data_IF_138793031671
#
_entry.id   IF_138793031671
#
_cell.length_a   1.000
_cell.length_b   1.000
_cell.length_c   1.000
_cell.angle_alpha   90.00
_cell.angle_beta   90.00
_cell.angle_gamma   90.00
#
_symmetry.space_group_name_H-M   'P 1'
#
loop_
_entity.id
_entity.type
_entity.pdbx_description
1 polymer ?
#
# COMPACT_ATOMS: atom_id res chain seq x y z
N UNK A 1 11.18 26.60 -45.52
CA UNK A 1 10.71 26.86 -46.43
C UNK A 1 9.29 26.51 -46.34
N UNK A 2 8.43 28.37 -46.23
CA UNK A 2 6.87 28.49 -45.90
C UNK A 2 5.95 27.96 -44.61
N UNK A 3 5.34 28.91 -44.03
CA UNK A 3 5.46 30.17 -43.89
C UNK A 3 4.40 30.49 -42.75
N UNK A 4 4.60 31.65 -42.10
CA UNK A 4 4.04 32.96 -42.17
C UNK A 4 2.25 32.33 -41.77
N UNK A 5 1.91 33.00 -40.35
CA UNK A 5 1.56 35.05 -40.43
C UNK A 5 1.18 34.83 -39.11
N UNK A 6 1.54 35.15 -38.50
CA UNK A 6 1.52 37.21 -38.17
C UNK A 6 -0.22 36.72 -37.78
N UNK A 7 -0.80 37.10 -36.75
CA UNK A 7 -1.65 37.98 -36.20
C UNK A 7 -1.39 38.52 -34.77
N UNK A 8 -0.47 39.95 -34.64
CA UNK A 8 -0.72 40.44 -34.54
C UNK A 8 -2.31 41.40 -34.63
N UNK A 9 -3.09 41.31 -33.30
CA UNK A 9 -4.46 41.87 -33.65
C UNK A 9 -4.26 42.25 -31.67
N UNK A 10 -3.65 43.22 -31.67
CA UNK A 10 -3.73 44.37 -31.24
C UNK A 10 -5.35 44.66 -31.16
N UNK A 11 -6.01 44.26 -29.61
CA UNK A 11 -7.30 44.45 -28.79
C UNK A 11 -7.27 44.66 -27.44
N UNK A 12 -6.27 46.35 -27.41
CA UNK A 12 -5.72 47.47 -26.40
C UNK A 12 -7.41 48.17 -26.66
N UNK A 13 -8.46 47.72 -26.51
CA UNK A 13 -9.55 48.40 -26.13
C UNK A 13 -8.90 48.89 -24.84
N UNK A 14 -8.34 50.14 -24.66
CA UNK A 14 -8.68 51.03 -23.90
C UNK A 14 -10.08 51.62 -23.65
N UNK A 15 -10.97 50.68 -22.93
CA UNK A 15 -11.71 51.31 -22.70
C UNK A 15 -12.22 52.34 -21.15
N UNK A 16 -11.71 53.23 -21.88
CA UNK A 16 -11.95 54.78 -20.61
C UNK A 16 -12.85 54.97 -20.81
N UNK A 17 -13.92 54.24 -20.00
CA UNK A 17 -14.73 55.12 -19.29
C UNK A 17 -15.66 54.40 -18.38
N UNK A 18 -15.64 55.56 -17.00
CA UNK A 18 -15.99 55.40 -15.75
C UNK A 18 -17.60 55.24 -15.83
N UNK A 19 -18.28 53.94 -16.30
CA UNK A 19 -19.47 53.33 -15.31
C UNK A 19 -19.05 52.31 -13.97
N UNK A 20 -18.77 52.34 -13.48
CA UNK A 20 -18.22 52.00 -12.30
C UNK A 20 -19.76 51.82 -11.62
N UNK A 21 -20.35 50.52 -11.08
CA UNK A 21 -21.81 50.06 -11.44
C UNK A 21 -22.18 50.95 -10.18
N UNK A 22 -23.02 52.25 -9.92
CA UNK A 22 -23.52 53.02 -9.00
C UNK A 22 -23.22 52.62 -7.68
N UNK A 23 -22.72 52.52 -6.55
CA UNK A 23 -23.09 52.01 -4.96
C UNK A 23 -24.25 51.77 -5.10
N UNK A 24 -25.01 51.38 -4.47
CA UNK A 24 -26.70 51.18 -4.34
C UNK A 24 -26.83 51.84 -2.65
N UNK A 25 -25.55 52.72 -2.30
CA UNK A 25 -25.82 53.55 -1.27
C UNK A 25 -25.39 54.59 -1.96
N UNK A 26 -25.09 55.47 -2.95
CA UNK A 26 -25.04 56.36 -4.00
C UNK A 26 -26.10 56.50 -4.85
N UNK A 27 -26.61 55.79 -4.91
CA UNK A 27 -27.98 55.74 -5.90
C UNK A 27 -29.20 55.93 -4.76
N UNK A 28 -29.46 55.79 -3.80
CA UNK A 28 -30.18 56.22 -2.84
C UNK A 28 -30.04 57.71 -2.00
N UNK A 29 -28.92 58.23 -2.06
CA UNK A 29 -28.66 59.22 -1.99
C UNK A 29 -29.14 60.39 -3.68
N UNK A 30 -28.78 60.09 -4.40
CA UNK A 30 -29.07 60.46 -5.59
C UNK A 30 -30.86 60.58 -5.81
N UNK A 31 -31.26 59.37 -5.56
CA UNK A 31 -33.01 59.25 -5.12
C UNK A 31 -33.63 60.46 -4.28
N UNK A 32 -32.85 60.33 -2.91
CA UNK A 32 -32.96 61.12 -2.32
C UNK A 32 -33.32 62.76 -2.83
N UNK A 33 -31.88 63.60 -3.18
CA UNK A 33 -31.90 64.46 -4.26
C UNK A 33 -32.68 64.19 -4.72
N UNK A 34 -33.17 63.86 -5.87
CA UNK A 34 -34.03 63.85 -6.81
C UNK A 34 -35.52 64.21 -6.60
N UNK A 35 -36.15 63.15 -5.24
CA UNK A 35 -37.76 63.91 -4.56
C UNK A 35 -37.11 64.85 -3.79
N UNK A 36 -35.92 65.29 -3.15
CA UNK A 36 -35.75 67.07 -2.62
C UNK A 36 -35.71 68.17 -3.95
N UNK A 37 -35.71 67.84 -5.32
CA UNK A 37 -35.47 68.73 -5.89
C UNK A 37 -36.99 68.73 -6.95
N UNK A 38 -38.15 67.92 -6.85
CA UNK A 38 -38.82 67.79 -6.94
C UNK A 38 -40.07 68.99 -7.05
N UNK A 39 -40.53 69.39 -8.12
CA UNK A 39 -41.50 70.47 -7.82
C UNK A 39 -42.60 70.05 -7.84
N UNK A 40 -44.30 70.52 -6.95
CA UNK A 40 -44.97 70.49 -6.77
C UNK A 40 -45.89 70.70 -7.89
N UNK A 41 -46.81 69.82 -8.59
CA UNK A 41 -47.80 70.74 -9.92
C UNK A 41 -48.79 70.21 -10.17
N UNK A 42 -49.97 70.56 -10.55
CA UNK A 42 -51.05 70.18 -10.35
C UNK A 42 -51.34 69.16 -11.25
N UNK A 43 -52.51 68.02 -10.97
CA UNK A 43 -52.80 66.82 -11.04
C UNK A 43 -52.98 66.55 -12.74
N UNK A 44 -51.64 65.54 -12.90
CA UNK A 44 -51.61 64.85 -14.30
C UNK A 44 -52.03 63.66 -14.20
N UNK A 45 -52.59 63.05 -15.25
CA UNK A 45 -52.57 61.56 -15.54
C UNK A 45 -51.62 60.85 -15.56
N UNK A 46 -50.10 61.15 -15.61
CA UNK A 46 -48.79 60.97 -15.81
C UNK A 46 -48.23 60.79 -14.65
N UNK A 47 -48.75 60.95 -13.22
CA UNK A 47 -47.58 61.84 -12.10
C UNK A 47 -48.35 61.14 -11.16
N UNK A 48 -47.95 60.39 -9.76
CA UNK A 48 -48.34 60.14 -8.52
C UNK A 48 -48.08 61.38 -7.45
N UNK A 49 -49.06 61.05 -6.69
CA UNK A 49 -49.05 61.81 -5.46
C UNK A 49 -48.48 61.47 -4.27
N UNK A 50 -47.31 61.58 -3.52
CA UNK A 50 -46.40 61.05 -2.49
C UNK A 50 -46.00 62.05 -1.42
N UNK A 51 -46.40 61.33 -0.68
CA UNK A 51 -46.16 62.25 1.07
C UNK A 51 -44.27 62.13 0.81
N UNK A 52 -43.72 63.43 0.80
CA UNK A 52 -42.61 63.86 0.16
C UNK A 52 -41.92 63.26 1.57
N UNK A 53 -42.64 63.51 2.88
CA UNK A 53 -41.19 63.15 3.71
C UNK A 53 -41.46 61.70 4.52
N UNK A 54 -42.65 61.17 4.07
CA UNK A 54 -42.57 59.57 4.41
C UNK A 54 -41.42 58.73 3.13
N UNK A 55 -41.55 59.29 2.27
CA UNK A 55 -40.66 58.66 1.06
C UNK A 55 -39.35 58.97 1.73
N UNK A 56 -38.89 60.06 1.86
CA UNK A 56 -37.54 60.60 2.25
C UNK A 56 -37.25 59.65 3.38
N UNK A 57 -38.06 59.80 4.72
CA UNK A 57 -37.87 58.71 5.77
C UNK A 57 -37.59 57.60 5.43
N UNK A 58 -38.42 56.76 4.42
CA UNK A 58 -38.02 55.41 4.56
C UNK A 58 -36.53 54.85 3.60
N UNK A 59 -36.17 56.26 2.60
CA UNK A 59 -35.08 55.89 2.01
C UNK A 59 -34.16 56.14 3.07
N UNK A 60 -34.00 57.14 4.03
CA UNK A 60 -32.90 57.48 4.68
C UNK A 60 -32.88 56.10 5.99
N UNK A 61 -34.18 55.28 6.41
CA UNK A 61 -33.63 54.33 7.17
C UNK A 61 -33.33 53.31 6.53
N UNK A 62 -33.41 52.74 5.06
CA UNK A 62 -32.80 52.00 4.18
C UNK A 62 -31.52 52.32 4.38
N UNK A 63 -31.19 54.12 4.06
CA UNK A 63 -29.50 53.58 3.95
C UNK A 63 -29.07 53.38 5.28
N UNK A 64 -29.49 53.85 5.80
CA UNK A 64 -28.80 53.33 7.31
C UNK A 64 -28.64 51.95 7.93
N UNK A 65 -29.36 51.44 7.29
CA UNK A 65 -29.98 49.60 8.05
C UNK A 65 -29.03 48.88 6.32
N UNK A 66 -28.76 49.12 5.47
CA UNK A 66 -27.97 48.70 4.10
C UNK A 66 -27.03 48.49 4.49
N UNK A 67 -26.33 49.35 5.40
CA UNK A 67 -24.40 48.83 4.85
C UNK A 67 -24.25 48.08 6.20
N UNK A 68 -25.12 47.53 7.57
CA UNK A 68 -24.71 46.98 8.18
C UNK A 68 -25.26 45.39 7.86
N UNK A 69 -26.12 45.21 7.12
CA UNK A 69 -26.81 44.15 6.57
C UNK A 69 -25.85 43.66 5.30
N UNK A 70 -25.40 44.32 4.04
CA UNK A 70 -24.37 44.05 3.25
C UNK A 70 -23.06 43.18 3.82
N UNK A 71 -22.30 43.95 5.16
CA UNK A 71 -21.25 43.34 5.98
C UNK A 71 -21.14 42.25 6.49
N UNK A 72 -22.59 42.32 7.28
CA UNK A 72 -23.05 40.99 7.72
C UNK A 72 -22.81 39.69 6.67
N UNK A 73 -23.71 40.13 4.89
CA UNK A 73 -23.57 39.22 4.50
C UNK A 73 -21.79 38.70 3.27
N UNK A 74 -21.23 39.92 3.68
CA UNK A 74 -20.06 39.78 2.83
C UNK A 74 -19.03 38.72 4.25
N UNK A 75 -18.94 38.99 5.40
CA UNK A 75 -18.53 38.16 6.27
C UNK A 75 -18.97 36.95 6.40
N UNK A 76 -20.17 36.96 5.98
CA UNK A 76 -21.02 35.00 5.96
C UNK A 76 -20.15 34.27 5.18
N UNK A 77 -19.96 34.80 3.61
CA UNK A 77 -19.54 34.49 2.15
C UNK A 77 -17.99 34.67 2.65
N UNK A 78 -17.40 34.69 3.11
CA UNK A 78 -15.65 34.77 3.48
C UNK A 78 -15.79 34.22 4.47
N UNK A 79 -16.54 33.66 5.15
CA UNK A 79 -16.00 32.38 5.99
C UNK A 79 -16.89 31.52 5.50
N UNK A 80 -17.78 31.31 4.72
CA UNK A 80 -18.34 30.00 3.67
C UNK A 80 -16.80 29.31 3.07
N UNK A 81 -16.28 30.79 2.19
CA UNK A 81 -15.28 30.25 1.62
C UNK A 81 -13.89 29.33 2.23
N UNK A 82 -13.96 30.34 3.35
CA UNK A 82 -12.92 29.36 4.00
C UNK A 82 -12.65 28.24 5.06
N UNK A 83 -14.33 28.17 5.23
CA UNK A 83 -14.53 26.38 5.52
C UNK A 83 -14.26 25.26 4.21
N UNK A 84 -14.49 26.17 3.07
CA UNK A 84 -14.80 25.29 2.14
C UNK A 84 -12.93 24.82 1.25
N UNK A 85 -12.36 26.52 1.89
CA UNK A 85 -11.26 26.09 1.38
C UNK A 85 -10.49 24.93 2.86
N UNK A 86 -10.79 25.11 3.69
CA UNK A 86 -10.63 24.43 4.95
C UNK A 86 -10.61 22.69 4.40
N UNK A 87 -12.14 22.24 4.18
CA UNK A 87 -12.73 21.23 3.91
C UNK A 87 -12.08 20.49 2.17
N UNK A 88 -11.52 21.06 1.51
CA UNK A 88 -10.79 20.92 0.16
C UNK A 88 -9.58 20.37 0.72
N UNK A 89 -8.58 21.05 1.40
CA UNK A 89 -7.29 20.92 2.28
C UNK A 89 -7.54 19.42 3.27
N UNK A 90 -8.75 19.24 3.51
CA UNK A 90 -8.80 17.96 4.70
C UNK A 90 -9.36 17.07 4.10
N UNK A 91 -9.89 16.87 2.73
CA UNK A 91 -10.47 15.79 1.56
C UNK A 91 -9.07 15.39 1.04
N UNK A 92 -7.70 16.29 0.61
CA UNK A 92 -7.04 16.52 0.25
C UNK A 92 -5.67 15.44 0.94
N UNK A 93 -6.00 15.87 2.57
CA UNK A 93 -5.38 15.23 3.62
C UNK A 93 -5.88 13.49 3.51
N UNK A 94 -6.49 13.54 3.76
CA UNK A 94 -7.56 12.46 3.82
C UNK A 94 -7.23 11.29 2.63
N UNK A 95 -7.21 11.75 1.18
CA UNK A 95 -6.64 10.92 0.10
C UNK A 95 -5.43 10.44 0.14
N UNK A 96 -4.84 11.69 0.52
CA UNK A 96 -3.03 11.27 0.54
C UNK A 96 -2.49 10.22 1.67
N UNK A 97 -3.29 10.43 3.11
CA UNK A 97 -3.15 8.91 3.69
C UNK A 97 -3.71 7.81 3.36
N UNK A 98 -4.67 7.65 2.97
CA UNK A 98 -5.82 6.45 1.91
C UNK A 98 -4.61 6.27 1.43
N UNK A 99 -3.86 6.89 0.55
CA UNK A 99 -3.60 6.09 -0.80
C UNK A 99 -2.03 6.16 -0.15
N UNK A 100 -1.24 6.69 1.00
CA UNK A 100 -0.15 6.31 1.44
C UNK A 100 -0.35 4.59 2.33
N UNK A 101 -1.65 4.35 3.00
CA UNK A 101 -1.74 3.21 3.53
C UNK A 101 -1.74 2.32 2.31
N UNK A 102 -2.93 2.63 1.54
CA UNK A 102 -2.90 1.46 0.88
C UNK A 102 -1.66 1.19 0.04
N UNK A 103 -0.73 1.94 -0.08
CA UNK A 103 0.70 1.71 -0.85
C UNK A 103 1.44 0.32 -0.06
N UNK A 104 1.31 0.93 1.51
CA UNK A 104 2.32 0.04 2.29
C UNK A 104 1.34 -1.46 2.65
N UNK A 105 0.47 -1.20 2.48
CA UNK A 105 -0.77 -2.69 2.45
C UNK A 105 -0.26 -3.42 1.37
N UNK A 106 -0.30 -3.29 0.34
CA UNK A 106 -0.06 -3.92 -1.03
C UNK A 106 1.54 -4.10 -0.80
N UNK A 107 2.58 -3.36 -0.33
CA UNK A 107 3.62 -3.43 -0.26
C UNK A 107 4.05 -4.75 0.52
N UNK A 108 3.10 -4.99 2.08
CA UNK A 108 3.37 -5.43 2.50
C UNK A 108 2.84 -7.04 2.36
N UNK A 109 1.73 -7.04 1.85
CA UNK A 109 1.36 -8.17 0.92
C UNK A 109 2.07 -8.80 0.24
N UNK A 110 2.74 -8.29 -1.10
CA UNK A 110 3.71 -8.76 -2.30
C UNK A 110 4.58 -9.31 -1.04
N UNK A 111 5.46 -8.75 -0.31
CA UNK A 111 6.35 -9.17 0.47
C UNK A 111 5.97 -10.51 1.28
N UNK A 112 4.86 -10.66 2.32
CA UNK A 112 4.17 -12.17 2.83
C UNK A 112 4.35 -12.97 1.54
N UNK A 113 3.68 -12.71 0.64
CA UNK A 113 3.74 -13.74 -0.62
C UNK A 113 4.93 -14.21 -1.07
N UNK A 114 5.68 -13.02 -1.65
CA UNK A 114 7.18 -13.77 -1.77
C UNK A 114 7.79 -14.47 -0.46
N UNK A 115 7.63 -14.21 0.60
CA UNK A 115 7.87 -14.89 1.43
C UNK A 115 7.49 -16.14 2.26
N UNK A 116 6.06 -16.50 1.72
CA UNK A 116 5.38 -17.24 2.07
C UNK A 116 5.91 -18.78 0.72
N UNK A 117 6.36 -18.08 -0.60
CA UNK A 117 6.60 -18.81 -1.46
C UNK A 117 7.81 -19.52 -1.42
N UNK A 118 8.76 -18.91 -0.86
CA UNK A 118 10.65 -19.01 -1.10
C UNK A 118 10.21 -19.95 0.24
N UNK A 119 9.57 -20.08 0.95
CA UNK A 119 9.51 -20.84 2.40
C UNK A 119 8.65 -22.48 2.45
N UNK A 120 8.03 -22.11 1.06
CA UNK A 120 7.23 -23.63 0.36
C UNK A 120 8.77 -24.26 -0.54
N UNK A 121 9.13 -23.45 -1.29
CA UNK A 121 10.49 -23.67 -2.33
C UNK A 121 11.76 -24.03 -1.52
N UNK A 122 11.90 -23.40 -0.18
CA UNK A 122 13.01 -24.24 0.63
C UNK A 122 12.60 -25.32 1.11
N UNK A 123 11.29 -25.40 2.44
CA UNK A 123 10.54 -26.68 2.73
C UNK A 123 10.94 -27.90 1.68
N UNK A 124 10.31 -27.41 0.20
CA UNK A 124 10.53 -28.78 -0.98
C UNK A 124 11.56 -28.95 -1.03
N UNK A 125 12.78 -28.29 -0.93
CA UNK A 125 14.13 -28.41 -1.43
C UNK A 125 14.49 -29.06 -0.56
N UNK A 126 14.41 -28.86 1.23
CA UNK A 126 14.73 -29.74 2.44
C UNK A 126 14.35 -30.99 2.50
N UNK A 127 12.81 -31.25 2.30
CA UNK A 127 12.20 -32.60 1.79
C UNK A 127 12.99 -33.85 0.66
N UNK A 128 13.68 -33.19 -0.42
CA UNK A 128 14.27 -33.59 -1.13
C UNK A 128 15.60 -33.97 -0.81
N UNK A 129 16.15 -32.97 -0.39
CA UNK A 129 17.83 -32.87 0.30
C UNK A 129 18.03 -34.47 1.18
N UNK A 130 16.43 -34.73 2.17
CA UNK A 130 16.69 -35.25 3.26
C UNK A 130 16.31 -36.55 2.71
N UNK A 131 15.19 -36.76 1.67
CA UNK A 131 15.38 -37.88 1.39
C UNK A 131 16.40 -38.43 0.59
N UNK A 132 17.02 -37.70 -0.42
CA UNK A 132 18.32 -37.85 -0.98
C UNK A 132 19.54 -38.47 -0.06
N UNK A 133 18.98 -38.13 1.22
CA UNK A 133 20.53 -38.61 1.98
C UNK A 133 19.93 -39.80 2.92
N UNK A 134 18.90 -39.73 2.86
CA UNK A 134 18.18 -41.02 3.70
C UNK A 134 18.51 -42.49 2.70
N UNK A 135 18.38 -42.00 1.51
CA UNK A 135 18.51 -43.34 0.61
C UNK A 135 20.26 -43.69 0.15
N UNK A 136 21.11 -42.52 0.24
CA UNK A 136 22.64 -42.92 0.53
C UNK A 136 23.01 -43.13 1.37
N UNK A 137 22.47 -43.16 2.45
CA UNK A 137 22.68 -44.22 3.55
C UNK A 137 21.95 -45.06 3.76
N UNK A 138 20.84 -45.97 3.19
CA UNK A 138 20.64 -46.85 3.16
C UNK A 138 21.27 -47.64 2.17
N UNK A 139 21.71 -47.25 1.02
CA UNK A 139 22.74 -48.21 0.30
C UNK A 139 24.37 -48.19 0.76
N UNK A 140 24.37 -47.15 1.49
CA UNK A 140 25.60 -47.44 2.39
C UNK A 140 26.06 -48.35 3.59
N UNK A 141 24.36 -48.44 4.27
CA UNK A 141 24.60 -49.78 5.04
C UNK A 141 24.71 -50.83 4.59
N UNK A 142 23.62 -51.26 3.61
CA UNK A 142 23.89 -52.62 2.69
C UNK A 142 24.84 -52.40 2.58
N UNK A 143 25.44 -51.92 1.58
CA UNK A 143 27.35 -52.13 1.25
C UNK A 143 28.09 -52.51 1.90
N UNK A 144 27.71 -51.63 3.55
CA UNK A 144 28.67 -52.24 4.64
C UNK A 144 28.26 -53.54 5.02
N UNK A 145 26.81 -53.56 5.49
CA UNK A 145 26.40 -54.92 5.68
C UNK A 145 26.80 -55.80 5.11
N UNK A 146 26.82 -56.13 3.55
CA UNK A 146 27.27 -57.02 2.64
C UNK A 146 28.84 -56.90 2.49
N UNK A 147 29.62 -56.23 2.98
CA UNK A 147 31.01 -56.51 3.14
C UNK A 147 31.55 -56.82 4.55
N UNK A 148 30.38 -56.75 5.85
CA UNK A 148 30.78 -57.19 7.23
C UNK A 148 30.28 -59.09 6.60
N UNK A 149 29.32 -59.38 6.22
CA UNK A 149 28.42 -60.21 5.95
C UNK A 149 30.21 -61.70 5.61
N UNK A 150 30.51 -60.68 4.34
CA UNK A 150 31.52 -61.65 3.45
C UNK A 150 32.55 -61.71 4.32
N UNK A 151 32.98 -61.00 4.65
CA UNK A 151 34.48 -60.74 6.02
C UNK A 151 33.58 -62.03 6.96
N UNK A 152 32.62 -62.02 7.90
CA UNK A 152 32.12 -63.00 8.80
C UNK A 152 32.26 -64.63 7.95
N UNK A 153 31.94 -64.59 7.07
CA UNK A 153 31.94 -66.10 6.35
C UNK A 153 33.57 -66.81 6.21
N UNK A 154 34.42 -65.57 5.57
CA UNK A 154 35.34 -66.11 5.49
C UNK A 154 36.35 -66.66 7.33
N UNK A 155 36.07 -65.74 7.76
CA UNK A 155 36.52 -65.95 9.09
C UNK A 155 35.86 -67.29 9.95
N UNK A 156 34.54 -67.41 9.69
CA UNK A 156 33.76 -69.03 9.86
C UNK A 156 34.51 -69.95 9.57
N UNK A 157 35.00 -69.69 8.02
CA UNK A 157 35.85 -70.98 7.33
C UNK A 157 36.98 -71.34 7.56
N UNK A 158 37.42 -70.12 8.50
CA UNK A 158 38.97 -69.97 8.51
C UNK A 158 39.33 -71.08 9.88
N UNK A 159 38.18 -70.83 10.88
CA UNK A 159 37.83 -71.50 12.19
C UNK A 159 37.37 -73.00 11.76
N UNK A 160 36.58 -72.68 10.98
CA UNK A 160 36.52 -74.48 10.79
C UNK A 160 37.54 -75.19 10.06
N UNK A 161 38.02 -75.01 9.17
CA UNK A 161 39.39 -75.41 9.13
C UNK A 161 40.79 -75.58 10.08
N UNK A 162 40.63 -74.70 10.60
CA UNK A 162 41.01 -74.72 11.85
C UNK A 162 40.75 -75.48 13.05
N UNK A 163 39.83 -75.73 12.97
CA UNK A 163 39.05 -77.10 13.79
C UNK A 163 39.18 -78.46 13.38
N UNK A 164 39.09 -78.58 12.36
CA UNK A 164 39.34 -79.74 11.17
C UNK A 164 40.68 -80.30 11.07
N UNK A 165 41.81 -79.11 11.24
CA UNK A 165 43.15 -79.24 11.49
C UNK A 165 43.57 -79.94 12.76
N UNK A 166 43.18 -79.55 13.40
CA UNK A 166 42.93 -79.57 15.50
C UNK A 166 42.59 -81.32 15.68
N UNK A 167 41.25 -81.80 14.93
CA UNK A 167 40.74 -82.95 15.04
C UNK A 167 41.96 -83.96 14.35
N UNK A 168 42.03 -83.66 13.13
CA UNK A 168 43.01 -84.59 12.20
C UNK A 168 44.11 -84.94 13.18
N UNK A 169 44.96 -83.59 13.72
CA UNK A 169 45.64 -83.84 14.33
C UNK A 169 46.05 -84.97 15.98
N UNK A 170 44.80 -84.84 16.62
CA UNK A 170 44.06 -85.37 17.61
C UNK A 170 44.30 -86.85 17.36
N UNK A 171 43.49 -87.56 16.26
CA UNK A 171 43.40 -88.65 15.30
C UNK A 171 45.22 -88.87 14.87
N UNK A 172 45.69 -88.41 14.64
CA UNK A 172 47.36 -88.81 14.57
C UNK A 172 47.78 -88.85 15.88
N UNK A 173 48.18 -88.58 16.76
CA UNK A 173 48.03 -88.55 17.90
C UNK A 173 47.84 -89.73 19.04
N UNK A 174 46.34 -90.11 18.54
CA UNK A 174 45.87 -91.01 19.40
C UNK A 174 46.17 -92.12 18.54
N UNK A 175 46.84 -92.73 16.83
CA UNK A 175 47.28 -93.57 16.44
C UNK A 175 48.53 -93.85 17.16
N UNK A 176 49.50 -92.85 17.53
CA UNK A 176 51.23 -92.47 18.17
C UNK A 176 50.81 -93.43 19.49
N UNK A 177 49.75 -93.34 20.08
CA UNK A 177 49.27 -93.31 21.79
C UNK A 177 49.09 -95.41 21.46
N UNK A 178 48.26 -95.46 20.64
CA UNK A 178 47.90 -96.93 20.59
C UNK A 178 49.01 -98.08 19.94
N UNK A 179 49.94 -97.28 19.55
CA UNK A 179 51.38 -98.38 18.86
C UNK A 179 52.39 -98.51 20.42
N UNK A 180 52.44 -98.13 21.51
CA UNK A 180 52.88 -97.95 22.56
C UNK A 180 52.60 -98.92 23.37
N UNK A 181 51.63 -99.19 23.01
CA UNK A 181 50.84 -99.67 24.54
C UNK A 181 50.50 -101.65 23.97
N UNK A 182 51.07 -102.08 23.18
CA UNK A 182 51.21 -103.28 23.38
C UNK A 182 51.77 -104.02 24.44
N UNK A 183 51.35 -104.98 24.80
CA UNK A 183 52.58 -105.99 25.94
C UNK A 183 53.13 -106.41 25.48
N UNK A 184 54.28 -106.59 25.56
CA UNK A 184 54.91 -107.79 25.12
C UNK A 184 54.98 -109.12 25.84
N UNK A 185 54.18 -110.08 25.24
CA UNK A 185 54.01 -111.68 25.50
C UNK A 185 55.49 -112.29 25.69
N UNK A 186 55.56 -112.48 27.16
CA UNK A 186 56.40 -113.77 26.68
C UNK A 186 56.85 -114.50 28.47
#
# INVERSE_FOLDING_TARGET
>A
MRDALDTDRDGRHTDDGSDAPMDPLDRIDEIIAMIEQARSAPMSRSNCVVERAEAIGMLEELRAELPADLRRAAALLEERDKIVEAGKREADRIIAEGEGEHARLVSTNEITVSAEHEAARLVSEARAEAQRLRDEVDDYVDTALANFEQFLTRSLASIERGRDKMHALREIGTFAQEEEQRPLTI
#
